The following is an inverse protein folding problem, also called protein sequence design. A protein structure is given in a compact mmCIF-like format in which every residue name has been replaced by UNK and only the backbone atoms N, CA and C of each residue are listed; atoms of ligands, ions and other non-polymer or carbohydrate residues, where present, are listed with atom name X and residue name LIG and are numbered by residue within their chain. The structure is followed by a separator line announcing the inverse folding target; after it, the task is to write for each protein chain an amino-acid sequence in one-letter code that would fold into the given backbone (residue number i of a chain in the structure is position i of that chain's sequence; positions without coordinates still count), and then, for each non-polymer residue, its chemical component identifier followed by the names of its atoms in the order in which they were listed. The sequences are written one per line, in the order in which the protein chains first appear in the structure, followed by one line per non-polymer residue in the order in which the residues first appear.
data_IF_362491357599
#
_entry.id   IF_362491357599
#
_cell.length_a   1.000
_cell.length_b   1.000
_cell.length_c   1.000
_cell.angle_alpha   90.00
_cell.angle_beta   90.00
_cell.angle_gamma   90.00
#
_symmetry.space_group_name_H-M   'P 1'
#
loop_
_entity.id
_entity.type
_entity.pdbx_description
1 polymer ?
#
# COMPACT_ATOMS: atom_id res chain seq x y z
N UNK A 1 -5.17 7.83 -16.17
CA UNK A 1 -5.06 6.54 -15.86
C UNK A 1 -5.97 5.45 -15.93
N UNK A 2 -5.55 4.07 -15.64
CA UNK A 2 -6.04 3.20 -16.03
C UNK A 2 -6.83 2.78 -14.73
N UNK A 3 -7.99 3.68 -14.10
CA UNK A 3 -8.34 3.05 -13.07
C UNK A 3 -9.89 4.13 -13.00
N UNK A 4 -10.60 3.16 -12.00
CA UNK A 4 -11.92 3.74 -11.67
C UNK A 4 -11.96 5.13 -10.84
N UNK A 5 -12.43 6.43 -11.76
CA UNK A 5 -12.61 7.69 -11.63
C UNK A 5 -13.08 8.05 -9.93
N UNK A 6 -14.04 6.97 -9.97
CA UNK A 6 -15.36 7.04 -8.69
C UNK A 6 -14.60 6.27 -7.67
N UNK A 7 -13.74 5.80 -7.70
CA UNK A 7 -13.72 4.85 -6.63
C UNK A 7 -12.90 5.40 -5.26
N UNK A 8 -13.52 5.28 -4.13
CA UNK A 8 -12.74 5.51 -2.76
C UNK A 8 -11.39 4.91 -2.68
N UNK A 9 -10.21 4.96 -3.33
CA UNK A 9 -9.01 3.83 -3.35
C UNK A 9 -7.92 4.95 -3.22
N UNK A 10 -6.95 4.27 -2.94
CA UNK A 10 -5.40 4.70 -3.51
C UNK A 10 -4.64 3.41 -4.68
N UNK A 11 -3.81 4.18 -5.25
CA UNK A 11 -3.10 2.69 -6.17
C UNK A 11 -1.54 3.38 -6.18
N UNK A 12 -1.00 2.38 -6.41
CA UNK A 12 0.33 2.93 -6.83
C UNK A 12 0.80 2.08 -8.57
N UNK A 13 0.92 3.09 -9.40
CA UNK A 13 0.99 2.39 -10.69
C UNK A 13 2.06 2.44 -11.39
N UNK A 14 2.67 0.60 -11.03
CA UNK A 14 4.40 0.34 -11.09
C UNK A 14 5.18 1.03 -12.41
N UNK A 15 3.91 1.14 -13.87
CA UNK A 15 4.45 1.31 -14.87
C UNK A 15 5.22 2.89 -15.09
N UNK A 16 4.25 3.31 -14.15
CA UNK A 16 4.74 5.08 -14.68
C UNK A 16 5.25 5.55 -13.08
N UNK A 17 5.73 4.42 -12.35
CA UNK A 17 6.17 4.64 -11.01
C UNK A 17 5.45 6.22 -10.27
N UNK A 18 4.16 5.46 -10.41
CA UNK A 18 3.71 6.84 -9.32
C UNK A 18 2.22 6.65 -8.64
N UNK A 19 1.75 7.13 -8.42
CA UNK A 19 1.12 6.76 -6.99
C UNK A 19 -0.58 7.96 -7.64
N UNK A 20 -1.61 7.38 -7.91
CA UNK A 20 -2.89 7.89 -7.95
C UNK A 20 -3.76 7.75 -6.66
N UNK A 21 -4.49 9.12 -6.68
CA UNK A 21 -5.34 9.44 -5.41
C UNK A 21 -6.89 10.44 -5.81
N UNK A 22 -7.25 9.36 -6.51
CA UNK A 22 -8.69 9.98 -7.27
C UNK A 22 -9.24 11.03 -6.17
N UNK A 23 -9.98 12.19 -6.67
CA UNK A 23 -10.29 13.05 -6.06
C UNK A 23 -11.79 12.81 -4.49
N UNK A 24 -12.64 11.59 -5.18
CA UNK A 24 -13.48 11.02 -4.83
C UNK A 24 -12.50 10.39 -3.40
N UNK A 25 -11.57 10.04 -3.05
CA UNK A 25 -10.63 10.01 -1.73
C UNK A 25 -10.43 11.70 -0.80
N UNK A 26 -10.42 12.14 -1.24
CA UNK A 26 -10.18 12.94 -0.76
C UNK A 26 -11.44 13.99 0.06
N UNK A 27 -11.95 13.05 1.05
CA UNK A 27 -13.36 13.60 2.05
C UNK A 27 -12.86 13.06 3.03
N UNK A 28 -14.16 13.67 3.88
CA UNK A 28 -13.83 13.07 5.24
C UNK A 28 -14.45 11.15 5.46
N UNK A 29 -13.86 10.56 5.71
CA UNK A 29 -12.80 10.58 7.02
C UNK A 29 -11.48 10.93 6.38
N UNK A 30 -11.35 10.65 5.39
CA UNK A 30 -9.36 10.88 4.94
C UNK A 30 -9.21 12.06 4.83
N UNK A 31 -10.00 13.34 4.36
CA UNK A 31 -9.40 14.70 4.48
C UNK A 31 -10.61 15.63 4.12
N UNK A 32 -10.74 16.33 5.62
CA UNK A 32 -11.16 17.73 5.30
C UNK A 32 -10.71 19.43 5.66
N UNK A 33 -11.17 19.58 5.28
CA UNK A 33 -10.57 21.48 6.11
C UNK A 33 -10.76 21.35 7.15
N UNK A 34 -10.03 22.28 7.88
CA UNK A 34 -10.51 22.39 9.58
C UNK A 34 -9.64 21.18 10.26
N UNK A 35 -9.63 20.71 10.06
CA UNK A 35 -9.40 19.46 10.79
C UNK A 35 -7.39 19.13 11.42
N UNK A 36 -7.01 18.99 12.25
CA UNK A 36 -6.17 19.04 12.89
C UNK A 36 -4.91 18.00 12.06
N UNK A 37 -4.01 18.82 12.22
CA UNK A 37 -2.66 18.04 10.76
C UNK A 37 -2.02 16.70 11.56
N UNK A 38 -2.41 16.11 12.78
CA UNK A 38 -2.35 15.42 13.31
C UNK A 38 -3.29 14.17 12.63
N UNK A 39 -4.88 14.48 12.51
CA UNK A 39 -5.55 13.42 11.97
C UNK A 39 -5.39 13.65 10.45
N UNK A 40 -5.16 14.83 9.64
CA UNK A 40 -4.20 14.09 8.36
C UNK A 40 -3.52 13.78 8.22
N UNK A 41 -2.18 13.82 9.14
CA UNK A 41 -1.39 12.81 8.72
C UNK A 41 -1.92 11.48 8.90
N UNK A 42 -2.40 11.09 10.15
CA UNK A 42 -3.38 9.65 10.39
C UNK A 42 -3.80 8.78 9.25
N UNK A 43 -4.51 9.64 8.84
CA UNK A 43 -5.55 9.20 7.23
C UNK A 43 -5.21 9.77 5.99
N UNK A 44 -4.95 10.42 5.56
CA UNK A 44 -4.42 10.96 3.94
C UNK A 44 -3.02 10.69 4.21
N UNK A 45 -2.68 11.27 4.98
CA UNK A 45 -1.09 11.11 5.11
C UNK A 45 -0.41 9.39 5.21
N UNK A 46 -1.20 8.53 6.14
CA UNK A 46 -1.07 6.68 5.98
C UNK A 46 -1.67 6.47 4.38
N UNK A 47 -2.83 7.01 3.89
CA UNK A 47 -2.79 6.46 2.73
C UNK A 47 -1.37 6.68 1.85
N UNK A 48 -1.33 7.87 1.55
CA UNK A 48 0.12 8.45 0.55
C UNK A 48 1.05 7.60 1.10
N UNK A 49 1.74 7.03 1.90
CA UNK A 49 2.54 6.73 2.63
C UNK A 49 2.66 5.02 1.99
N UNK A 50 1.19 4.49 2.40
CA UNK A 50 0.66 2.95 1.92
C UNK A 50 1.03 2.75 0.34
N UNK A 51 0.59 3.96 -0.52
CA UNK A 51 1.00 3.96 -1.80
C UNK A 51 2.41 4.47 -2.77
N UNK A 52 2.92 4.78 -1.38
CA UNK A 52 4.58 4.88 -1.64
C UNK A 52 5.45 3.55 -1.18
N UNK A 53 4.86 3.28 -0.39
CA UNK A 53 5.39 1.51 0.31
C UNK A 53 5.21 0.47 -0.91
N UNK A 54 4.69 0.41 -1.59
CA UNK A 54 4.10 -0.28 -2.95
C UNK A 54 5.42 -0.28 -4.09
N UNK A 55 5.77 1.04 -3.74
CA UNK A 55 7.03 1.01 -5.02
C UNK A 55 8.52 0.10 -4.35
N UNK A 56 8.34 -0.18 -3.19
CA UNK A 56 9.36 -0.32 -2.09
C UNK A 56 9.11 -2.48 -1.22
N UNK A 57 7.74 -2.92 -1.67
CA UNK A 57 7.54 -3.67 -1.39
C UNK A 57 8.07 -4.84 -1.61
N UNK A 58 7.73 -6.36 -1.46
CA UNK A 58 7.99 -7.42 -2.09
C UNK A 58 8.00 -7.42 -3.18
N UNK A 59 7.03 -6.94 -3.73
CA UNK A 59 6.93 -7.00 -5.56
C UNK A 59 7.88 -5.74 -6.18
N UNK A 60 7.26 -4.10 -5.09
CA UNK A 60 7.43 -3.27 -6.22
C UNK A 60 9.30 -3.00 -6.30
N UNK A 61 9.75 -3.58 -5.33
CA UNK A 61 11.38 -3.18 -5.18
C UNK A 61 12.11 -4.18 -6.12
N UNK A 62 10.92 -4.80 -7.33
CA UNK A 62 12.08 -5.48 -8.77
C UNK A 62 11.69 -4.51 -9.72
N UNK A 63 11.19 -3.49 -9.41
CA UNK A 63 11.07 -2.63 -10.63
C UNK A 63 12.09 -0.85 -10.32
N UNK A 64 12.69 -0.76 -11.62
CA UNK A 64 13.11 0.43 -11.33
C UNK A 64 12.51 1.98 -11.46
N UNK A 65 13.20 2.78 -11.49
CA UNK A 65 12.51 4.87 -11.39
C UNK A 65 11.61 4.66 -12.60
N UNK A 66 12.07 3.74 -13.91
CA UNK A 66 11.25 3.66 -14.98
C UNK A 66 10.27 2.52 -15.06
N UNK A 67 9.59 2.04 -14.41
CA UNK A 67 9.02 1.05 -14.16
C UNK A 67 9.45 -0.48 -14.88
N UNK A 68 10.54 -0.13 -15.35
CA UNK A 68 10.80 -1.72 -15.81
C UNK A 68 11.27 -2.42 -14.48
N UNK A 69 11.18 -4.02 -15.12
CA UNK A 69 12.07 -5.04 -13.79
C UNK A 69 13.63 -5.29 -14.26
N UNK A 70 13.95 -4.77 -12.77
CA UNK A 70 15.36 -4.76 -13.08
C UNK A 70 15.83 -5.02 -11.80
N UNK A 71 16.38 -5.69 -11.49
CA UNK A 71 17.15 -5.94 -10.16
C UNK A 71 18.17 -5.21 -9.82
N UNK A 72 18.01 -3.85 -8.67
CA UNK A 72 18.45 -2.76 -8.53
C UNK A 72 18.87 -2.98 -7.32
N UNK A 73 18.59 -3.70 -6.17
CA UNK A 73 18.94 -3.35 -5.00
C UNK A 73 20.22 -4.58 -4.67
N UNK A 74 21.19 -4.08 -3.83
CA UNK A 74 22.27 -4.69 -3.93
C UNK A 74 21.96 -6.26 -2.88
N UNK A 75 22.84 -7.20 -3.09
CA UNK A 75 22.20 -8.68 -2.28
C UNK A 75 22.72 -8.39 -1.09
N UNK A 76 22.83 -7.78 -0.33
CA UNK A 76 22.95 -7.17 0.85
C UNK A 76 21.38 -6.88 1.39
N UNK A 77 21.30 -5.71 0.34
CA UNK A 77 19.98 -5.02 1.01
C UNK A 77 18.76 -6.38 0.82
N UNK A 78 18.77 -6.76 0.08
CA UNK A 78 17.92 -8.27 0.05
C UNK A 78 17.63 -8.97 1.00
N UNK A 79 19.26 -9.83 1.54
CA UNK A 79 19.13 -10.31 2.64
C UNK A 79 18.49 -9.16 3.72
N UNK A 80 18.71 -8.54 4.12
CA UNK A 80 18.33 -7.58 5.18
C UNK A 80 16.32 -7.23 5.30
N UNK A 81 16.22 -6.97 3.77
CA UNK A 81 14.67 -7.14 3.47
C UNK A 81 13.92 -7.84 4.27
N UNK A 82 14.42 -9.21 3.59
CA UNK A 82 13.83 -10.76 4.04
C UNK A 82 13.32 -11.15 5.17
N UNK A 83 13.99 -10.10 6.17
CA UNK A 83 14.15 -11.18 7.28
C UNK A 83 12.91 -10.10 8.48
N UNK A 84 12.48 -8.71 7.91
CA UNK A 84 11.38 -8.06 8.15
C UNK A 84 10.20 -8.91 7.51
N UNK A 85 10.30 -9.31 6.05
CA UNK A 85 9.24 -9.27 5.27
C UNK A 85 8.60 -10.80 5.88
N UNK A 86 9.33 -11.80 5.52
CA UNK A 86 8.77 -13.39 6.96
C UNK A 86 8.71 -12.94 8.31
N UNK A 87 9.10 -11.49 8.87
CA UNK A 87 8.22 -11.19 10.44
C UNK A 87 6.25 -10.69 10.04
N UNK A 88 6.81 -10.21 9.14
CA UNK A 88 5.23 -9.55 8.79
C UNK A 88 3.95 -10.77 8.24
N UNK A 89 4.95 -11.25 7.34
CA UNK A 89 4.12 -12.67 6.70
C UNK A 89 3.68 -14.00 7.71
N UNK A 90 5.05 -14.08 8.93
CA UNK A 90 4.60 -14.40 9.61
C UNK A 90 3.31 -14.07 10.80
N UNK A 91 3.13 -12.84 10.90
CA UNK A 91 2.48 -12.08 11.80
C UNK A 91 0.78 -12.26 11.50
N UNK A 92 0.40 -12.28 10.13
CA UNK A 92 -0.68 -12.48 9.34
C UNK A 92 -0.87 -13.83 9.33
N UNK A 93 -0.05 -14.91 9.38
CA UNK A 93 -0.04 -16.21 8.90
C UNK A 93 -1.28 -16.75 9.15
N UNK A 94 -1.96 -17.00 10.41
CA UNK A 94 -2.83 -17.54 11.56
C UNK A 94 -3.65 -16.71 11.59
N UNK A 95 -4.01 -15.84 10.80
CA UNK A 95 -5.09 -14.62 10.96
C UNK A 95 -6.19 -15.49 9.78
N UNK A 96 -7.42 -15.55 10.40
CA UNK A 96 -8.61 -15.73 9.39
C UNK A 96 -9.46 -14.66 9.71
N UNK A 97 -10.28 -14.57 8.98
CA UNK A 97 -10.90 -12.81 8.72
C UNK A 97 -12.13 -13.63 9.08
N UNK A 98 -13.26 -13.02 9.80
CA UNK A 98 -14.34 -13.61 11.06
C UNK A 98 -15.64 -13.64 10.26
N UNK A 99 -15.71 -12.78 8.87
CA UNK A 99 -16.64 -12.94 7.57
C UNK A 99 -16.38 -14.02 7.04
N UNK A 100 -15.60 -14.08 6.26
CA UNK A 100 -14.88 -14.88 5.06
C UNK A 100 -14.79 -16.33 5.53
N UNK A 101 -13.98 -16.01 6.38
CA UNK A 101 -13.42 -17.35 7.13
C UNK A 101 -11.69 -17.51 6.22
N UNK A 102 -11.86 -16.82 5.31
CA UNK A 102 -10.70 -16.77 4.15
C UNK A 102 -9.20 -16.44 5.36
N UNK A 103 -8.33 -17.53 4.96
CA UNK A 103 -6.51 -17.01 6.16
C UNK A 103 -6.08 -15.82 5.23
N UNK A 104 -5.57 -15.19 5.90
CA UNK A 104 -4.98 -13.49 5.50
C UNK A 104 -3.56 -14.21 4.94
N UNK A 105 -3.79 -13.71 3.42
CA UNK A 105 -2.61 -13.77 2.65
C UNK A 105 -1.82 -12.15 2.23
N UNK A 106 -1.16 -12.45 1.58
CA UNK A 106 -0.19 -11.15 1.54
C UNK A 106 -1.37 -10.45 0.07
N UNK A 107 -2.64 -11.01 -0.31
CA UNK A 107 -2.95 -10.70 -1.04
C UNK A 107 -4.63 -10.17 -0.25
N UNK A 108 -4.78 -10.74 0.87
CA UNK A 108 -5.79 -10.09 1.23
C UNK A 108 -5.99 -8.89 2.64
N UNK A 109 -4.60 -8.63 2.81
CA UNK A 109 -4.28 -6.98 3.37
C UNK A 109 -4.08 -6.30 2.70
N UNK A 110 -4.19 -6.26 1.16
CA UNK A 110 -4.62 -5.12 -0.03
C UNK A 110 -5.95 -4.74 0.02
N UNK A 111 -6.63 -5.63 -0.41
CA UNK A 111 -8.21 -5.65 -0.08
C UNK A 111 -9.59 -4.54 1.19
N UNK A 112 -8.32 -4.81 2.72
CA UNK A 112 -8.98 -4.72 3.65
C UNK A 112 -8.56 -2.88 4.39
N UNK A 113 -7.47 -2.49 3.86
CA UNK A 113 -6.74 -1.28 4.33
C UNK A 113 -7.53 0.15 3.84
N UNK A 114 -8.39 0.07 2.67
CA UNK A 114 -9.26 1.09 2.16
C UNK A 114 -10.56 1.13 2.86
N UNK A 115 -10.94 -0.27 3.62
CA UNK A 115 -12.20 -0.43 3.52
C UNK A 115 -12.83 -0.68 5.02
N UNK A 116 -11.68 -0.09 5.77
CA UNK A 116 -11.69 -0.44 7.41
C UNK A 116 -11.40 0.67 8.00
N UNK A 117 -11.44 1.99 6.98
CA UNK A 117 -10.87 3.07 7.63
C UNK A 117 -12.86 4.43 7.11
#
# INVERSE_FOLDING_TARGET
WPIEPMAVNGYHYIRDNSNVLPAVLLQYPFYAFGVPSSVKMGTLGFVIGHEIHHAFDAQGRNYYLDGNKQPWWSQKTIKSFSAPQKCVERLYSNETEETTKLKASSKCLELRFVSLL
#
